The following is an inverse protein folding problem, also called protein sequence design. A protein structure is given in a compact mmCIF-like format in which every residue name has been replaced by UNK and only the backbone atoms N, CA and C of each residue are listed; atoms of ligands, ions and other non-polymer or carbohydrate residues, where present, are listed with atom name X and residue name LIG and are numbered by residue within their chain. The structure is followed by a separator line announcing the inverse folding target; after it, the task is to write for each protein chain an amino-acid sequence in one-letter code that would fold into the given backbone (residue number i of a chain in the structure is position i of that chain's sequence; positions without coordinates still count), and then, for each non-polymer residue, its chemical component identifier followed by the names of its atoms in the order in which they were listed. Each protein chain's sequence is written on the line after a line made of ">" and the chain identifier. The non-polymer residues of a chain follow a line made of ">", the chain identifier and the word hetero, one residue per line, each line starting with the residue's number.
data_IF_685864208064
#
_entry.id   IF_685864208064
#
_cell.length_a   1.000
_cell.length_b   1.000
_cell.length_c   1.000
_cell.angle_alpha   90.00
_cell.angle_beta   90.00
_cell.angle_gamma   90.00
#
_symmetry.space_group_name_H-M   'P 1'
#
loop_
_entity.id
_entity.type
_entity.pdbx_description
1 polymer ?
#
# COMPACT_ATOMS: atom_id res chain seq x y z
N UNK A 1 14.25 17.53 45.61
CA UNK A 1 15.56 16.99 46.72
C UNK A 1 16.77 16.64 45.63
N UNK A 2 18.04 17.08 46.02
CA UNK A 2 19.09 16.93 45.25
C UNK A 2 19.57 14.87 46.10
N UNK A 3 20.35 13.53 45.06
CA UNK A 3 20.36 12.69 45.83
C UNK A 3 21.40 12.52 44.74
N UNK A 4 23.10 13.16 44.82
CA UNK A 4 24.27 12.54 45.01
C UNK A 4 24.40 11.20 45.01
N UNK A 5 25.19 10.48 44.04
CA UNK A 5 25.60 8.92 44.30
C UNK A 5 27.23 9.54 44.91
N UNK A 6 27.25 7.89 45.73
CA UNK A 6 28.93 8.36 45.66
C UNK A 6 30.11 7.99 44.86
N UNK A 7 29.81 7.57 43.83
CA UNK A 7 30.64 7.54 42.20
C UNK A 7 30.77 8.60 41.45
N UNK A 8 29.72 9.75 41.78
CA UNK A 8 29.43 10.95 40.51
C UNK A 8 30.88 11.65 40.58
N UNK A 9 31.89 12.32 40.20
CA UNK A 9 32.58 13.46 40.08
C UNK A 9 32.44 14.85 40.59
N UNK A 10 32.66 15.62 41.01
CA UNK A 10 32.57 16.54 41.75
C UNK A 10 32.12 18.08 40.52
N UNK A 11 32.71 17.35 39.07
CA UNK A 11 32.54 18.31 37.82
C UNK A 11 30.78 17.63 37.86
N UNK A 12 30.18 16.07 37.79
CA UNK A 12 29.26 15.72 37.92
C UNK A 12 27.88 16.34 38.54
N UNK A 13 28.43 16.69 39.58
CA UNK A 13 27.73 17.03 41.35
C UNK A 13 27.41 18.45 40.81
N UNK A 14 28.27 19.24 40.18
CA UNK A 14 28.15 20.53 40.21
C UNK A 14 27.07 20.95 38.54
N UNK A 15 27.36 19.82 37.83
CA UNK A 15 26.47 19.86 36.52
C UNK A 15 25.19 19.87 36.41
N UNK A 16 24.79 18.65 37.36
CA UNK A 16 23.31 17.89 38.15
C UNK A 16 22.73 19.81 39.20
N UNK A 17 23.67 19.61 39.83
CA UNK A 17 22.81 21.06 40.65
C UNK A 17 22.81 22.47 39.40
N UNK A 18 23.50 22.58 38.44
CA UNK A 18 23.15 23.76 37.81
C UNK A 18 21.93 23.33 37.06
N UNK A 19 21.60 22.23 36.72
CA UNK A 19 20.20 21.38 35.84
C UNK A 19 19.01 21.94 36.68
N UNK A 20 19.13 21.31 38.21
CA UNK A 20 18.09 21.18 38.76
C UNK A 20 17.83 22.79 39.71
N UNK A 21 19.08 24.08 39.30
CA UNK A 21 18.54 24.97 39.32
C UNK A 21 17.55 25.82 37.91
N UNK A 22 18.45 25.40 37.14
CA UNK A 22 17.75 26.04 36.03
C UNK A 22 15.79 25.50 35.88
N UNK A 23 15.98 24.10 36.16
CA UNK A 23 14.06 23.36 36.69
C UNK A 23 13.63 24.75 37.60
N UNK A 24 14.15 24.51 38.78
CA UNK A 24 13.64 25.44 39.70
C UNK A 24 13.48 26.85 39.48
N UNK A 25 13.98 27.47 38.41
CA UNK A 25 13.88 28.54 37.88
C UNK A 25 12.40 28.97 36.66
N UNK A 26 12.70 27.65 36.46
CA UNK A 26 11.49 27.53 34.86
C UNK A 26 10.39 28.29 35.25
N UNK A 27 9.37 28.06 36.63
CA UNK A 27 8.01 28.36 36.70
C UNK A 27 7.88 30.46 36.83
N UNK A 28 9.49 30.68 36.97
CA UNK A 28 9.73 32.05 37.10
C UNK A 28 9.88 33.20 35.56
N UNK A 29 10.19 32.19 34.60
CA UNK A 29 11.12 32.91 33.85
C UNK A 29 9.50 32.49 32.58
N UNK A 30 8.54 31.16 32.78
CA UNK A 30 7.69 31.06 32.23
C UNK A 30 6.41 32.25 32.45
N UNK A 31 6.69 33.10 33.47
CA UNK A 31 5.57 34.23 33.54
C UNK A 31 6.33 35.45 33.11
N UNK A 32 7.33 35.54 32.45
CA UNK A 32 7.89 37.16 31.87
C UNK A 32 7.95 36.15 30.47
N UNK A 33 8.01 37.46 29.15
CA UNK A 33 7.73 37.58 27.87
C UNK A 33 9.49 36.93 27.21
N UNK A 34 10.70 36.36 28.35
CA UNK A 34 11.34 35.72 27.79
C UNK A 34 11.32 34.35 27.76
N UNK A 35 10.05 33.35 28.02
CA UNK A 35 9.66 32.80 28.21
C UNK A 35 9.74 32.14 26.67
N UNK A 36 9.18 33.30 25.53
CA UNK A 36 9.47 33.05 24.00
C UNK A 36 10.63 32.70 23.90
N UNK A 37 12.15 33.15 24.60
CA UNK A 37 13.35 32.44 24.11
C UNK A 37 13.78 31.35 24.95
N UNK A 38 13.43 30.03 25.50
CA UNK A 38 13.51 29.22 25.65
C UNK A 38 13.24 28.15 25.38
N UNK A 39 14.10 27.12 25.16
CA UNK A 39 13.43 25.96 24.75
C UNK A 39 14.15 24.58 25.51
N UNK A 40 13.27 24.28 26.11
CA UNK A 40 13.23 22.69 27.12
C UNK A 40 13.67 21.47 26.33
N UNK A 41 14.40 20.77 26.29
CA UNK A 41 15.18 20.02 25.38
C UNK A 41 14.77 19.07 26.72
N UNK A 42 13.86 17.50 26.64
CA UNK A 42 14.04 16.67 27.75
C UNK A 42 14.70 15.66 26.71
N UNK A 43 15.97 15.37 27.54
CA UNK A 43 16.91 14.09 26.93
C UNK A 43 16.01 12.97 27.90
N UNK A 44 14.34 12.67 27.40
CA UNK A 44 14.22 11.11 27.86
C UNK A 44 15.23 10.33 26.72
N UNK A 45 16.43 9.37 27.67
CA UNK A 45 16.77 8.09 26.65
C UNK A 45 15.70 6.92 26.80
N UNK A 46 14.52 7.23 25.17
CA UNK A 46 13.39 6.71 25.61
C UNK A 46 14.53 5.44 24.76
N UNK A 47 14.78 4.98 26.42
CA UNK A 47 14.78 3.10 25.67
C UNK A 47 13.36 2.98 24.98
N UNK A 48 13.38 2.17 24.04
CA UNK A 48 12.11 2.15 23.34
C UNK A 48 11.74 0.74 24.31
N UNK A 49 10.56 1.09 24.94
CA UNK A 49 9.87 -0.01 25.56
C UNK A 49 9.76 -0.87 24.57
N UNK A 50 10.54 -2.17 24.37
CA UNK A 50 10.44 -3.10 23.76
C UNK A 50 9.67 -4.41 23.77
N UNK A 51 8.35 -4.11 23.98
CA UNK A 51 7.55 -5.33 24.02
C UNK A 51 7.87 -6.09 23.16
N UNK A 52 8.44 -7.00 23.57
CA UNK A 52 9.41 -8.29 23.33
C UNK A 52 7.93 -8.64 22.46
N UNK A 53 7.75 -8.89 20.50
CA UNK A 53 7.09 -9.23 19.64
C UNK A 53 6.86 -10.61 19.72
N UNK A 54 6.47 -10.95 20.32
CA UNK A 54 6.70 -12.72 20.18
C UNK A 54 6.28 -13.14 18.49
N UNK A 55 5.87 -12.57 18.47
CA UNK A 55 5.16 -12.90 16.68
C UNK A 55 6.13 -12.22 16.08
N UNK A 56 7.22 -11.89 16.07
CA UNK A 56 8.45 -11.68 14.86
C UNK A 56 7.86 -10.93 14.03
N UNK A 57 7.19 -9.86 13.72
CA UNK A 57 6.83 -9.09 12.74
C UNK A 57 5.39 -9.77 11.92
N UNK A 58 5.15 -10.80 12.44
CA UNK A 58 4.01 -11.31 11.55
C UNK A 58 2.56 -10.53 11.80
N UNK A 59 2.16 -10.86 10.83
CA UNK A 59 0.61 -9.99 11.07
C UNK A 59 -0.42 -11.04 10.18
N UNK A 60 -1.28 -11.59 10.57
CA UNK A 60 -2.30 -12.25 10.15
C UNK A 60 -3.60 -11.89 10.12
N UNK A 61 -4.24 -11.75 8.97
CA UNK A 61 -5.43 -10.83 8.83
C UNK A 61 -6.48 -12.13 8.21
N UNK A 62 -7.49 -12.56 8.39
CA UNK A 62 -8.58 -13.30 7.82
C UNK A 62 -9.87 -12.75 8.41
N UNK A 63 -11.03 -12.90 6.91
CA UNK A 63 -12.17 -11.78 6.88
C UNK A 63 -13.23 -12.71 5.74
N UNK A 64 -14.36 -12.70 6.23
CA UNK A 64 -15.33 -13.46 5.38
C UNK A 64 -16.15 -12.89 5.58
N UNK A 65 -17.29 -12.47 4.42
CA UNK A 65 -18.37 -11.48 4.14
C UNK A 65 -19.26 -12.11 3.55
N UNK A 66 -21.04 -12.41 4.20
CA UNK A 66 -21.90 -13.04 3.04
C UNK A 66 -22.99 -11.85 3.58
N UNK A 67 -23.37 -12.09 1.95
CA UNK A 67 -24.64 -10.85 2.20
C UNK A 67 -25.88 -11.83 1.06
N UNK A 68 -26.65 -11.88 1.53
CA UNK A 68 -28.16 -12.59 1.14
C UNK A 68 -28.45 -11.40 0.78
N UNK A 69 -29.75 -11.19 -0.54
CA UNK A 69 -31.12 -10.32 -0.84
C UNK A 69 -31.84 -10.99 -1.84
N UNK A 70 -33.35 -10.99 -0.86
CA UNK A 70 -34.17 -12.20 -1.53
C UNK A 70 -35.03 -10.79 -1.83
N UNK A 71 -35.66 -10.66 -3.52
CA UNK A 71 -37.44 -9.98 -3.72
C UNK A 71 -37.97 -11.11 -4.38
N UNK A 72 -39.12 -10.70 -5.02
CA UNK A 72 -40.34 -11.63 -5.31
C UNK A 72 -39.87 -12.32 -6.71
N UNK A 73 -39.34 -11.79 -7.42
CA UNK A 73 -38.69 -11.99 -9.06
C UNK A 73 -36.96 -12.32 -8.91
N UNK A 74 -36.11 -11.92 -8.04
CA UNK A 74 -34.47 -11.54 -7.71
C UNK A 74 -33.58 -12.12 -6.50
N UNK A 75 -33.42 -13.41 -6.61
CA UNK A 75 -32.44 -13.25 -5.24
C UNK A 75 -30.68 -13.59 -5.43
N UNK A 76 -30.35 -12.91 -4.89
CA UNK A 76 -28.87 -12.25 -4.93
C UNK A 76 -28.01 -13.22 -3.43
N UNK A 77 -27.00 -13.99 -3.58
CA UNK A 77 -26.33 -14.42 -2.72
C UNK A 77 -24.75 -13.76 -3.20
N UNK A 78 -24.38 -13.28 -2.26
CA UNK A 78 -22.79 -12.42 -2.37
C UNK A 78 -21.94 -13.32 -1.30
N UNK A 79 -20.37 -13.86 -1.50
CA UNK A 79 -20.10 -14.31 -0.74
C UNK A 79 -18.01 -13.85 -0.60
N UNK A 80 -17.59 -13.28 -0.13
CA UNK A 80 -16.11 -12.73 -0.22
C UNK A 80 -15.68 -13.56 1.31
N UNK A 81 -14.32 -13.32 0.48
CA UNK A 81 -13.30 -14.08 2.00
C UNK A 81 -12.32 -13.17 1.38
N UNK A 82 -11.17 -12.69 2.63
CA UNK A 82 -9.92 -12.60 2.07
C UNK A 82 -8.87 -13.00 3.45
N UNK A 83 -7.97 -13.79 3.26
CA UNK A 83 -6.72 -13.94 3.91
C UNK A 83 -5.41 -13.01 3.38
N UNK A 84 -4.81 -12.60 4.25
CA UNK A 84 -3.71 -11.80 4.38
C UNK A 84 -2.69 -12.51 5.35
N UNK A 85 -1.61 -12.13 5.12
CA UNK A 85 -0.43 -12.88 5.95
C UNK A 85 0.92 -11.61 5.78
N UNK A 86 1.29 -11.23 6.54
CA UNK A 86 1.97 -10.15 6.41
C UNK A 86 3.38 -10.06 7.30
N UNK A 87 4.70 -9.91 6.71
CA UNK A 87 5.75 -9.66 7.48
C UNK A 87 6.46 -8.23 7.41
N UNK A 88 7.01 -7.32 8.04
CA UNK A 88 7.51 -5.69 7.85
C UNK A 88 8.49 -6.03 8.65
N UNK A 89 10.16 -6.47 8.54
CA UNK A 89 10.98 -5.99 9.18
C UNK A 89 12.03 -5.10 8.80
N UNK A 90 12.79 -4.49 9.01
CA UNK A 90 14.33 -3.06 9.25
C UNK A 90 14.78 -2.99 7.40
N UNK A 91 14.74 -4.57 6.92
CA UNK A 91 15.70 -5.08 5.78
C UNK A 91 14.82 -5.72 4.87
N UNK A 92 13.23 -6.25 4.82
CA UNK A 92 12.78 -6.90 4.30
C UNK A 92 11.02 -6.69 4.76
N UNK A 93 10.40 -6.94 3.31
CA UNK A 93 9.25 -6.91 3.37
C UNK A 93 8.56 -8.16 2.59
N UNK A 94 7.47 -9.23 3.50
CA UNK A 94 6.77 -10.31 2.93
C UNK A 94 5.56 -9.68 3.38
N UNK A 95 4.55 -9.71 1.65
CA UNK A 95 3.21 -9.76 1.91
C UNK A 95 3.00 -11.19 0.67
N UNK A 96 1.74 -12.04 1.74
CA UNK A 96 0.90 -12.40 0.82
C UNK A 96 -0.98 -12.27 1.25
N UNK A 97 -1.85 -12.56 -0.14
CA UNK A 97 -3.13 -12.14 -0.17
C UNK A 97 -3.64 -13.59 -0.71
N UNK A 98 -4.75 -13.54 -0.49
CA UNK A 98 -5.68 -14.55 -1.20
C UNK A 98 -6.98 -14.12 -1.08
N UNK A 99 -7.69 -13.95 -2.01
CA UNK A 99 -9.16 -13.26 -1.80
C UNK A 99 -9.74 -14.34 -3.10
N UNK A 100 -11.50 -14.55 -2.39
CA UNK A 100 -12.50 -15.27 -2.84
C UNK A 100 -13.77 -14.60 -3.13
N UNK A 101 -14.13 -14.14 -4.16
CA UNK A 101 -15.57 -13.41 -4.41
C UNK A 101 -16.04 -14.57 -5.02
N UNK A 102 -17.61 -14.72 -4.66
CA UNK A 102 -18.66 -15.32 -5.61
C UNK A 102 -19.94 -14.50 -5.24
N UNK A 103 -20.46 -14.78 -6.61
CA UNK A 103 -21.82 -13.63 -6.52
C UNK A 103 -22.92 -14.12 -7.43
N UNK A 104 -23.60 -14.51 -7.20
CA UNK A 104 -24.91 -15.38 -7.58
C UNK A 104 -26.15 -14.68 -7.81
N UNK A 105 -26.65 -14.73 -8.96
CA UNK A 105 -27.65 -13.76 -9.12
C UNK A 105 -28.62 -14.88 -9.70
N UNK A 106 -30.04 -14.77 -9.37
CA UNK A 106 -31.28 -16.22 -9.77
C UNK A 106 -32.19 -14.98 -10.39
N UNK A 107 -32.94 -15.30 -11.57
CA UNK A 107 -34.12 -14.62 -11.72
C UNK A 107 -35.04 -15.25 -12.11
N UNK A 108 -36.63 -15.10 -11.58
CA UNK A 108 -37.90 -16.10 -12.11
C UNK A 108 -38.23 -15.35 -12.53
N UNK A 109 -38.66 -15.41 -14.10
CA UNK A 109 -39.25 -15.16 -15.41
C UNK A 109 -40.08 -15.54 -15.50
N UNK A 110 -41.66 -15.71 -15.76
CA UNK A 110 -42.98 -16.57 -15.94
C UNK A 110 -42.56 -18.35 -15.28
N UNK A 111 -42.00 -19.19 -16.07
CA UNK A 111 -41.81 -20.65 -15.81
C UNK A 111 -40.21 -20.67 -15.99
N UNK A 112 -39.38 -19.47 -15.98
CA UNK A 112 -38.06 -20.13 -16.13
C UNK A 112 -37.03 -19.65 -15.36
N UNK A 113 -35.89 -19.92 -14.77
CA UNK A 113 -35.25 -19.75 -13.89
C UNK A 113 -33.83 -19.67 -14.47
N UNK A 114 -33.57 -18.03 -14.48
CA UNK A 114 -31.94 -18.06 -15.14
C UNK A 114 -31.67 -17.76 -13.78
N UNK A 115 -30.17 -18.42 -14.10
CA UNK A 115 -28.73 -17.41 -12.93
C UNK A 115 -28.09 -17.11 -13.47
N UNK A 116 -27.32 -16.53 -13.14
CA UNK A 116 -25.95 -15.73 -13.47
C UNK A 116 -24.78 -16.22 -12.11
N UNK A 117 -23.56 -16.50 -12.28
CA UNK A 117 -22.92 -16.98 -11.26
C UNK A 117 -21.55 -16.39 -12.09
N UNK A 118 -20.72 -15.22 -10.77
CA UNK A 118 -19.59 -14.48 -11.27
C UNK A 118 -18.33 -14.91 -10.00
N UNK A 119 -17.64 -15.47 -10.20
CA UNK A 119 -16.65 -15.85 -9.40
C UNK A 119 -15.26 -15.27 -9.29
N UNK A 120 -14.25 -15.21 -8.83
CA UNK A 120 -13.22 -14.63 -8.61
C UNK A 120 -12.40 -15.34 -7.40
N UNK A 121 -11.04 -15.55 -7.75
CA UNK A 121 -10.28 -15.86 -6.85
C UNK A 121 -8.72 -15.86 -7.79
N UNK A 122 -7.82 -14.98 -6.54
CA UNK A 122 -7.01 -13.79 -6.68
C UNK A 122 -5.66 -14.16 -5.48
N UNK A 123 -4.80 -14.59 -5.93
CA UNK A 123 -3.73 -14.69 -5.38
C UNK A 123 -2.15 -14.33 -5.32
N UNK A 124 -2.27 -13.35 -4.08
CA UNK A 124 -0.91 -12.35 -4.77
C UNK A 124 0.34 -12.63 -3.68
N UNK A 125 1.64 -12.62 -3.86
CA UNK A 125 2.59 -12.55 -3.26
C UNK A 125 3.75 -11.56 -3.42
N UNK A 126 3.94 -10.73 -2.42
CA UNK A 126 4.89 -9.49 -2.57
C UNK A 126 6.13 -9.95 -1.84
N UNK A 127 7.60 -10.01 -2.21
CA UNK A 127 8.69 -10.19 -1.27
C UNK A 127 9.64 -8.87 -2.21
N UNK A 128 10.24 -8.14 -0.88
CA UNK A 128 10.66 -6.99 -0.84
C UNK A 128 12.25 -7.23 -0.48
N UNK A 129 13.13 -6.57 -0.65
CA UNK A 129 14.38 -6.53 0.44
C UNK A 129 14.99 -5.27 0.18
N UNK A 130 14.91 -4.41 1.27
CA UNK A 130 16.36 -3.17 0.64
C UNK A 130 17.75 -3.72 0.94
N UNK A 131 18.02 -2.73 -0.19
CA UNK A 131 20.11 -3.26 -0.81
C UNK A 131 20.54 -1.95 0.37
N UNK A 132 19.86 -0.75 0.24
CA UNK A 132 20.70 0.29 1.47
C UNK A 132 19.60 1.45 1.39
N UNK A 133 19.38 2.35 1.90
CA UNK A 133 18.56 3.34 2.23
C UNK A 133 17.59 3.80 0.73
N UNK A 134 18.22 3.78 -0.42
CA UNK A 134 17.77 3.99 -1.63
C UNK A 134 17.42 2.93 -2.49
N UNK A 135 17.56 2.11 -2.57
CA UNK A 135 17.99 1.05 -3.65
C UNK A 135 17.06 -0.44 -2.41
N UNK A 136 16.00 -0.74 -3.83
CA UNK A 136 15.45 -2.22 -2.96
C UNK A 136 15.35 -2.95 -4.25
N UNK A 137 14.98 -3.97 -4.12
CA UNK A 137 14.79 -5.29 -5.18
C UNK A 137 13.67 -6.09 -4.41
N UNK A 138 12.54 -6.22 -5.28
CA UNK A 138 11.61 -7.88 -4.95
C UNK A 138 11.11 -8.27 -6.05
N UNK A 139 10.36 -8.76 -5.89
CA UNK A 139 9.22 -9.54 -6.72
C UNK A 139 7.60 -10.07 -6.48
N UNK A 140 6.51 -9.17 -7.44
CA UNK A 140 5.29 -9.69 -7.21
C UNK A 140 5.44 -11.01 -8.03
N UNK A 141 4.27 -12.00 -7.42
CA UNK A 141 3.82 -13.01 -7.98
C UNK A 141 2.11 -12.99 -8.00
N UNK A 142 1.47 -13.69 -8.86
CA UNK A 142 0.02 -13.28 -8.67
C UNK A 142 -0.56 -14.23 -9.51
N UNK A 143 -1.26 -15.63 -9.08
CA UNK A 143 -2.18 -16.35 -9.57
C UNK A 143 -3.29 -15.84 -9.60
N UNK A 144 -4.63 -15.86 -10.60
CA UNK A 144 -5.54 -15.28 -10.65
C UNK A 144 -6.84 -16.37 -11.51
N UNK A 145 -7.79 -17.09 -11.51
CA UNK A 145 -8.94 -16.98 -11.49
C UNK A 145 -10.05 -15.92 -11.82
N UNK A 146 -11.03 -15.87 -13.06
CA UNK A 146 -12.41 -14.98 -12.66
C UNK A 146 -12.75 -15.19 -14.02
N UNK A 147 -14.45 -15.67 -13.85
CA UNK A 147 -15.34 -15.90 -14.85
C UNK A 147 -15.80 -14.40 -15.41
N UNK A 148 -15.55 -13.37 -14.72
CA UNK A 148 -16.08 -11.80 -15.15
C UNK A 148 -15.03 -11.59 -16.78
N UNK A 149 -13.50 -11.78 -15.87
CA UNK A 149 -12.61 -11.27 -17.09
C UNK A 149 -12.02 -12.24 -17.89
N UNK A 150 -13.02 -13.36 -17.74
CA UNK A 150 -12.44 -14.27 -19.29
C UNK A 150 -11.65 -15.57 -19.00
N UNK A 151 -10.96 -15.65 -17.64
CA UNK A 151 -9.96 -15.94 -17.46
C UNK A 151 -9.96 -17.59 -16.49
N UNK A 152 -9.37 -18.50 -16.88
CA UNK A 152 -9.63 -19.92 -16.03
C UNK A 152 -8.39 -19.64 -15.20
N UNK A 153 -7.37 -19.62 -15.37
CA UNK A 153 -6.01 -19.36 -15.16
C UNK A 153 -5.39 -18.43 -15.51
N UNK A 154 -4.67 -18.06 -14.33
CA UNK A 154 -3.03 -17.13 -14.67
C UNK A 154 -2.57 -17.17 -14.20
N UNK A 155 -0.73 -17.27 -14.20
CA UNK A 155 -0.08 -16.88 -13.39
C UNK A 155 0.84 -16.06 -13.75
N UNK A 156 1.11 -15.06 -12.98
CA UNK A 156 1.99 -14.22 -13.34
C UNK A 156 3.33 -14.19 -12.54
N UNK A 157 4.78 -13.04 -12.91
CA UNK A 157 5.32 -13.03 -11.79
C UNK A 157 6.32 -11.81 -12.65
N UNK A 158 6.48 -10.95 -11.54
CA UNK A 158 7.05 -9.73 -12.17
C UNK A 158 8.14 -9.51 -10.98
N UNK A 159 9.47 -9.64 -11.01
CA UNK A 159 10.73 -9.32 -10.78
C UNK A 159 10.70 -7.50 -10.58
N UNK A 160 10.98 -6.77 -9.46
CA UNK A 160 11.57 -5.11 -9.64
C UNK A 160 12.67 -5.09 -8.64
N UNK A 161 12.75 -3.75 -9.31
CA UNK A 161 13.79 -2.69 -8.59
C UNK A 161 13.21 -1.47 -8.37
N UNK A 162 13.33 -1.07 -7.21
CA UNK A 162 13.25 0.68 -6.75
C UNK A 162 14.09 1.19 -6.34
N UNK A 163 13.83 2.35 -7.14
CA UNK A 163 15.14 3.59 -6.83
C UNK A 163 13.98 4.59 -5.96
N UNK A 164 14.48 4.78 -4.56
CA UNK A 164 14.11 5.70 -3.69
C UNK A 164 15.01 7.17 -3.62
N UNK A 165 14.05 8.57 -4.36
CA UNK A 165 15.48 9.56 -3.94
C UNK A 165 15.21 9.86 -2.91
N UNK A 166 14.91 9.87 -2.25
CA UNK A 166 14.83 10.33 -0.23
C UNK A 166 15.38 8.71 0.38
N UNK A 167 15.92 8.77 1.49
CA UNK A 167 16.43 8.08 2.09
C UNK A 167 14.95 7.10 2.57
N UNK A 168 14.79 5.84 2.89
CA UNK A 168 13.76 5.06 3.58
C UNK A 168 13.52 5.70 4.89
N UNK A 169 14.41 5.98 5.73
CA UNK A 169 14.86 6.40 7.17
C UNK A 169 13.39 7.91 7.01
N UNK A 170 13.65 8.39 5.91
CA UNK A 170 12.31 9.69 5.94
C UNK A 170 11.06 9.32 4.60
N UNK A 171 10.98 7.93 4.70
CA UNK A 171 9.58 7.64 3.02
C UNK A 171 8.14 8.33 4.05
N UNK A 172 8.03 8.03 5.44
CA UNK A 172 6.87 8.55 6.14
C UNK A 172 6.33 9.97 6.14
N UNK A 173 7.65 10.51 5.73
CA UNK A 173 7.35 12.18 5.73
C UNK A 173 7.20 12.72 3.84
N UNK A 174 8.27 12.05 3.15
CA UNK A 174 8.59 12.25 1.73
C UNK A 174 9.66 11.43 1.39
N UNK A 175 8.93 10.84 -0.04
CA UNK A 175 9.11 10.24 -0.67
C UNK A 175 9.23 10.05 -1.96
N UNK A 176 10.02 9.82 -3.24
CA UNK A 176 9.59 9.91 -4.59
C UNK A 176 10.73 8.29 -4.67
N UNK A 177 10.00 7.44 -5.55
CA UNK A 177 10.25 6.57 -6.08
C UNK A 177 10.45 6.32 -7.62
N UNK A 178 11.02 5.62 -8.00
CA UNK A 178 10.94 5.11 -8.92
C UNK A 178 11.01 3.50 -9.25
N UNK A 179 10.07 2.98 -9.72
CA UNK A 179 9.50 1.42 -9.42
C UNK A 179 9.46 1.08 -10.82
N UNK A 180 10.28 0.34 -11.18
CA UNK A 180 10.47 -0.89 -12.32
C UNK A 180 10.52 -2.27 -12.43
N UNK A 181 9.86 -2.45 -12.90
CA UNK A 181 9.24 -3.92 -13.29
C UNK A 181 9.13 -4.51 -14.75
N UNK A 182 9.30 -6.01 -14.62
CA UNK A 182 9.50 -6.34 -15.79
C UNK A 182 8.51 -8.04 -15.59
N UNK A 183 8.27 -8.70 -16.61
CA UNK A 183 7.01 -9.58 -16.11
C UNK A 183 6.78 -10.40 -16.97
N UNK A 184 6.45 -11.94 -16.51
CA UNK A 184 6.00 -13.05 -17.47
C UNK A 184 4.69 -13.60 -16.74
N UNK A 185 3.76 -13.29 -17.89
CA UNK A 185 2.25 -14.04 -17.35
C UNK A 185 1.95 -14.77 -18.46
N UNK A 186 1.55 -16.17 -18.09
CA UNK A 186 0.76 -17.28 -18.55
C UNK A 186 -1.03 -17.32 -18.41
N UNK A 187 -1.59 -17.34 -19.65
CA UNK A 187 -2.93 -17.02 -19.31
C UNK A 187 -3.71 -17.78 -20.16
N UNK A 188 -4.35 -18.62 -19.27
CA UNK A 188 -5.45 -19.61 -20.00
C UNK A 188 -6.54 -19.29 -19.79
N UNK A 189 -7.72 -19.24 -20.82
CA UNK A 189 -9.01 -18.40 -21.08
C UNK A 189 -10.13 -19.46 -21.12
N UNK A 190 -11.37 -18.93 -20.23
CA UNK A 190 -12.13 -19.64 -20.24
C UNK A 190 -12.76 -20.12 -22.18
N UNK A 191 -13.24 -18.48 -22.54
CA UNK A 191 -13.47 -18.45 -23.92
C UNK A 191 -12.72 -17.88 -24.61
N UNK A 192 -12.73 -18.28 -25.95
CA UNK A 192 -11.94 -17.48 -27.15
C UNK A 192 -11.76 -16.09 -26.98
N UNK A 193 -10.80 -15.15 -26.91
CA UNK A 193 -10.47 -13.92 -27.15
C UNK A 193 -10.66 -13.47 -28.57
N UNK A 194 -11.01 -12.24 -28.20
CA UNK A 194 -11.75 -11.41 -29.45
C UNK A 194 -9.89 -11.42 -30.53
N UNK A 195 -9.00 -12.06 -29.97
CA UNK A 195 -7.22 -12.82 -30.71
C UNK A 195 -7.40 -13.47 -31.14
N UNK A 196 -8.71 -14.62 -31.24
CA UNK A 196 -8.42 -15.76 -31.26
C UNK A 196 -7.66 -16.67 -30.34
N UNK A 197 -7.49 -16.36 -29.28
CA UNK A 197 -6.59 -16.66 -28.29
C UNK A 197 -7.25 -17.97 -27.21
N UNK A 198 -7.44 -19.11 -26.91
CA UNK A 198 -7.24 -19.54 -25.57
C UNK A 198 -6.18 -19.49 -24.74
N UNK A 199 -5.06 -19.60 -25.05
CA UNK A 199 -3.85 -19.41 -23.95
C UNK A 199 -2.63 -18.66 -25.14
N UNK A 200 -2.03 -17.93 -23.49
CA UNK A 200 -1.19 -17.09 -24.14
C UNK A 200 -0.12 -16.70 -23.28
N UNK A 201 1.29 -16.66 -23.36
CA UNK A 201 1.84 -16.09 -22.68
C UNK A 201 2.71 -14.63 -23.33
N UNK A 202 2.36 -13.77 -22.20
CA UNK A 202 2.60 -12.29 -22.41
C UNK A 202 3.92 -11.93 -21.68
N UNK A 203 4.82 -11.10 -21.93
CA UNK A 203 5.85 -10.32 -20.84
C UNK A 203 5.21 -9.20 -20.99
N UNK A 204 5.80 -8.41 -20.50
CA UNK A 204 5.65 -6.73 -19.96
C UNK A 204 5.93 -6.22 -18.87
N UNK A 205 6.33 -4.86 -19.30
CA UNK A 205 7.53 -3.79 -18.33
C UNK A 205 6.45 -2.85 -18.00
N UNK A 206 6.81 -2.19 -16.66
CA UNK A 206 6.01 -0.93 -16.49
C UNK A 206 7.03 -0.49 -15.66
N UNK A 207 6.92 0.88 -15.71
CA UNK A 207 7.71 2.14 -15.09
C UNK A 207 6.81 3.20 -14.40
N UNK A 208 6.86 2.82 -13.16
CA UNK A 208 5.66 3.78 -12.07
C UNK A 208 6.67 4.90 -11.30
N UNK A 209 6.58 6.04 -11.31
CA UNK A 209 6.91 7.26 -10.64
C UNK A 209 5.70 7.49 -9.52
N UNK A 210 6.27 7.49 -8.94
CA UNK A 210 5.53 8.28 -6.56
C UNK A 210 6.22 9.12 -6.57
N UNK A 211 5.64 10.10 -6.15
CA UNK A 211 5.95 11.27 -5.29
C UNK A 211 4.44 11.10 -4.38
N UNK A 212 4.88 11.08 -2.78
CA UNK A 212 4.14 11.18 -1.55
C UNK A 212 4.84 12.21 -0.14
N UNK A 213 4.31 13.27 -0.28
CA UNK A 213 4.56 14.31 0.62
C UNK A 213 3.72 14.57 1.99
N UNK A 214 3.75 14.25 3.06
CA UNK A 214 3.32 14.39 4.43
C UNK A 214 3.80 15.67 5.03
N UNK A 215 3.62 16.47 4.98
CA UNK A 215 4.00 17.73 5.83
C UNK A 215 2.97 18.58 6.60
N UNK A 216 3.42 19.64 7.49
CA UNK A 216 2.57 20.51 8.05
C UNK A 216 1.50 21.41 7.79
N UNK A 217 2.07 21.60 6.02
CA UNK A 217 0.96 22.32 5.31
C UNK A 217 -0.41 21.06 4.88
N UNK A 218 -0.12 19.99 4.38
CA UNK A 218 -0.66 19.09 3.63
C UNK A 218 -0.07 18.18 3.44
N UNK A 219 -1.03 17.25 2.89
CA UNK A 219 -0.63 16.14 1.37
C UNK A 219 -0.39 16.29 0.31
N UNK A 220 0.39 15.94 -0.46
CA UNK A 220 0.44 16.00 -1.89
C UNK A 220 1.17 14.30 -2.07
N UNK A 221 0.16 13.88 -3.18
CA UNK A 221 0.32 12.03 -3.98
C UNK A 221 0.13 12.73 -5.43
N UNK A 222 1.49 11.91 -6.10
CA UNK A 222 1.35 11.75 -7.43
C UNK A 222 1.75 10.53 -8.20
N UNK A 223 1.25 10.18 -8.99
CA UNK A 223 1.61 8.60 -9.50
C UNK A 223 1.23 8.51 -11.07
N UNK A 224 2.71 8.58 -11.39
CA UNK A 224 2.55 7.97 -13.25
C UNK A 224 2.98 7.01 -13.27
N UNK A 225 1.68 5.71 -13.83
CA UNK A 225 2.45 4.70 -14.62
C UNK A 225 2.45 4.56 -15.76
N UNK A 226 3.44 3.97 -16.70
CA UNK A 226 3.23 3.72 -18.08
C UNK A 226 3.58 1.96 -18.18
N UNK A 227 3.10 1.39 -18.84
CA UNK A 227 3.77 -0.30 -19.28
C UNK A 227 2.92 -0.10 -20.50
N UNK A 228 3.91 -1.46 -21.34
CA UNK A 228 3.18 -2.00 -22.41
C UNK A 228 4.03 -3.64 -22.77
N UNK A 229 3.39 -4.20 -23.66
CA UNK A 229 3.87 -5.68 -23.94
C UNK A 229 4.79 -5.61 -24.74
N UNK A 230 5.84 -6.47 -24.74
CA UNK A 230 6.56 -6.55 -25.49
C UNK A 230 6.31 -6.88 -27.11
N UNK A 231 5.66 -7.75 -27.52
CA UNK A 231 5.34 -7.78 -28.12
C UNK A 231 4.39 -7.09 -29.24
N UNK A 232 3.71 -6.22 -28.74
CA UNK A 232 2.90 -5.28 -29.66
C UNK A 232 2.99 -3.67 -28.37
N UNK A 233 3.44 -2.69 -28.68
CA UNK A 233 3.91 -1.52 -28.03
C UNK A 233 2.64 -0.74 -28.07
N UNK A 234 1.43 -0.88 -28.96
CA UNK A 234 0.10 -0.45 -28.94
C UNK A 234 -0.71 -0.83 -28.22
N UNK A 235 -0.56 -2.13 -27.22
CA UNK A 235 -0.76 -2.52 -25.83
C UNK A 235 -0.49 -2.25 -25.01
N UNK A 236 -0.47 -0.81 -24.66
CA UNK A 236 -0.06 0.10 -23.55
C UNK A 236 -0.88 0.36 -22.40
N UNK A 237 -0.71 1.12 -21.28
CA UNK A 237 -1.46 1.66 -20.25
C UNK A 237 -0.13 3.05 -20.00
N UNK A 238 -1.20 3.77 -19.88
CA UNK A 238 -0.94 4.94 -19.26
C UNK A 238 -1.91 5.58 -18.09
N UNK A 239 -1.58 5.51 -16.69
CA UNK A 239 -2.29 6.17 -15.37
C UNK A 239 -1.61 7.50 -15.13
N UNK A 240 -2.43 7.82 -14.84
CA UNK A 240 -1.80 9.30 -14.00
C UNK A 240 -2.54 9.76 -12.92
N UNK A 241 -2.35 9.84 -11.55
CA UNK A 241 -3.44 10.34 -10.36
C UNK A 241 -3.01 11.35 -9.77
N UNK A 242 -3.62 11.92 -8.85
CA UNK A 242 -2.48 12.88 -8.24
C UNK A 242 -3.86 13.28 -7.39
N UNK A 243 -3.29 13.68 -5.90
CA UNK A 243 -3.84 14.00 -4.79
C UNK A 243 -3.15 14.78 -4.27
N UNK A 244 -4.32 16.10 -3.97
CA UNK A 244 -3.61 17.18 -3.21
C UNK A 244 -4.40 17.75 -2.26
N UNK A 245 -4.12 17.60 -0.41
CA UNK A 245 -4.48 18.37 0.33
C UNK A 245 -3.93 19.43 1.00
N UNK A 246 -4.19 20.90 1.16
CA UNK A 246 -3.79 21.68 1.35
C UNK A 246 -4.15 22.64 2.72
N UNK A 247 -3.61 22.87 3.58
CA UNK A 247 -4.48 23.44 4.67
C UNK A 247 -3.77 25.09 4.58
N UNK A 248 -4.29 25.96 4.01
CA UNK A 248 -4.86 27.23 3.89
C UNK A 248 -4.41 27.99 4.83
N UNK A 249 -5.83 27.71 6.06
CA UNK A 249 -5.80 28.37 7.11
C UNK A 249 -6.16 27.54 8.20
N UNK A 250 -6.64 27.32 9.65
CA UNK A 250 -7.07 27.01 10.56
C UNK A 250 -8.89 26.82 9.99
N UNK A 251 -9.05 25.53 9.54
CA UNK A 251 -10.42 25.63 9.27
C UNK A 251 -10.76 25.73 7.81
N UNK A 252 -9.99 25.99 6.84
CA UNK A 252 -10.27 26.37 5.57
C UNK A 252 -8.80 25.09 4.72
N UNK A 253 -9.47 24.21 4.32
CA UNK A 253 -8.63 23.35 3.64
C UNK A 253 -8.97 23.38 1.87
N UNK A 254 -7.78 22.92 1.09
CA UNK A 254 -8.53 22.99 0.06
C UNK A 254 -7.95 21.33 -0.67
N UNK A 255 -8.42 20.42 -1.01
CA UNK A 255 -8.67 19.39 -1.43
C UNK A 255 -8.41 19.16 -3.09
N UNK A 256 -7.79 18.44 -3.57
CA UNK A 256 -7.96 18.44 -5.26
C UNK A 256 -7.78 17.29 -5.55
N UNK A 257 -8.19 16.26 -6.23
CA UNK A 257 -8.26 15.07 -6.47
C UNK A 257 -8.36 15.04 -8.36
N UNK A 258 -7.42 14.31 -8.86
CA UNK A 258 -7.34 13.91 -10.32
C UNK A 258 -7.00 13.02 -10.97
N UNK A 259 -7.80 11.72 -11.64
CA UNK A 259 -7.12 10.47 -12.56
C UNK A 259 -7.65 10.86 -13.80
N UNK A 260 -6.46 10.42 -14.80
CA UNK A 260 -6.76 10.53 -16.05
C UNK A 260 -5.61 8.67 -16.49
N UNK A 261 -6.75 8.11 -17.39
CA UNK A 261 -6.19 6.59 -17.93
C UNK A 261 -6.52 6.73 -18.93
N UNK A 262 -5.13 6.10 -19.50
CA UNK A 262 -5.59 5.60 -21.62
C UNK A 262 -4.77 3.77 -20.94
N UNK A 263 -6.13 2.54 -21.25
CA UNK A 263 -6.12 1.83 -21.19
C UNK A 263 -6.25 0.72 -22.93
N UNK A 264 -5.43 0.42 -23.40
CA UNK A 264 -5.32 -0.53 -24.44
C UNK A 264 -4.71 -1.57 -24.79
N UNK A 265 -4.65 -2.53 -23.16
CA UNK A 265 -3.72 -3.77 -22.88
C UNK A 265 -5.36 -4.79 -22.18
N UNK A 266 -6.41 -4.59 -22.87
CA UNK A 266 -7.31 -5.50 -22.70
C UNK A 266 -7.03 -6.89 -23.71
N UNK A 267 -6.38 -7.63 -23.40
CA UNK A 267 -6.22 -8.81 -24.00
C UNK A 267 -7.01 -10.23 -24.20
N UNK A 268 -7.79 -10.34 -22.70
CA UNK A 268 -8.85 -11.18 -22.02
C UNK A 268 -10.14 -11.78 -22.70
N UNK A 269 -10.51 -10.11 -23.53
CA UNK A 269 -11.48 -10.13 -23.99
C UNK A 269 -12.51 -10.59 -24.79
N UNK A 270 -13.21 -11.66 -24.47
CA UNK A 270 -14.20 -12.59 -25.00
C UNK A 270 -14.24 -12.46 -26.12
N UNK A 271 -14.62 -13.05 -27.35
CA UNK A 271 -14.76 -12.72 -28.56
C UNK A 271 -16.29 -12.46 -28.98
N UNK A 272 -16.86 -12.79 -27.83
CA UNK A 272 -18.35 -12.89 -27.92
C UNK A 272 -18.87 -13.58 -28.94
N UNK A 273 -20.33 -14.68 -28.58
CA UNK A 273 -21.32 -15.45 -29.55
C UNK A 273 -21.65 -14.54 -30.31
N UNK A 274 -21.78 -14.24 -31.49
CA UNK A 274 -22.35 -13.92 -32.54
C UNK A 274 -23.88 -14.73 -33.31
#
# INVERSE_FOLDING_TARGET
>A
KFFSNRIETEDDVRNNLVQILKLGLGPYVARTPMANGIRLLLREDVKPTAVEDKWNFWVFYVSLDGELRGEEQKKSTQLSGNISINRVTLDSKLRMGLDIDSEKDTYELDDETISSTSESKDFDGLYVKSINEHWSIGGWVSISSSSYRNIDFAYTIHPAIEYNFFPYSQSTRRQLRALYKIGYGSYRYREMTVFDKKKEGLWDESLTITLEMNEPWGTAEFSLEGSHYFHDFKRNRLVVSGELSLRIYKGLSLDIEGSYSATHDQLSLPRGEV
#
